data_IF_506010139428
#
_entry.id   IF_506010139428
#
_cell.length_a   1.000
_cell.length_b   1.000
_cell.length_c   1.000
_cell.angle_alpha   90.00
_cell.angle_beta   90.00
_cell.angle_gamma   90.00
#
_symmetry.space_group_name_H-M   'P 1'
#
loop_
_entity.id
_entity.type
_entity.pdbx_description
1 polymer ?
#
# COMPACT_ATOMS: atom_id res chain seq x y z
N UNK A 1 8.20 -0.73 -17.48
CA UNK A 1 8.25 0.28 -19.12
C UNK A 1 7.65 1.39 -18.86
N UNK A 2 6.28 1.26 -18.53
CA UNK A 2 5.15 2.52 -18.37
C UNK A 2 5.55 3.28 -17.07
N UNK A 3 5.75 2.62 -15.83
CA UNK A 3 6.39 2.95 -14.44
C UNK A 3 7.81 3.96 -15.06
N UNK A 4 8.62 3.21 -15.29
CA UNK A 4 9.92 4.24 -16.08
C UNK A 4 9.46 5.34 -16.16
N UNK A 5 8.83 5.52 -17.33
CA UNK A 5 8.23 6.16 -18.22
C UNK A 5 7.53 7.74 -16.96
N UNK A 6 6.51 7.28 -16.45
CA UNK A 6 6.20 8.25 -15.22
C UNK A 6 7.01 8.72 -14.56
N UNK A 7 7.95 8.10 -13.81
CA UNK A 7 8.78 8.57 -13.10
C UNK A 7 10.01 9.52 -14.04
N UNK A 8 10.07 9.59 -15.05
CA UNK A 8 11.35 10.19 -15.51
C UNK A 8 10.63 11.66 -15.94
N UNK A 9 9.27 11.65 -15.52
CA UNK A 9 8.13 12.85 -16.29
C UNK A 9 7.88 13.52 -14.79
N UNK A 10 7.75 12.65 -13.78
CA UNK A 10 7.49 13.33 -12.36
C UNK A 10 8.90 13.01 -11.55
N UNK A 11 10.05 13.23 -12.28
CA UNK A 11 11.11 13.05 -11.10
C UNK A 11 11.14 12.21 -9.96
N UNK A 12 10.06 10.91 -9.84
CA UNK A 12 9.92 10.02 -9.22
C UNK A 12 11.22 8.77 -9.18
N UNK A 13 11.74 7.92 -8.17
CA UNK A 13 12.89 7.30 -8.29
C UNK A 13 11.53 5.76 -7.97
N UNK A 14 12.18 4.79 -8.71
CA UNK A 14 11.73 4.17 -8.52
C UNK A 14 12.64 2.76 -8.23
N UNK A 15 12.76 1.66 -7.00
CA UNK A 15 13.73 0.91 -6.52
C UNK A 15 12.84 -0.45 -6.65
N UNK A 16 13.41 -1.32 -7.19
CA UNK A 16 12.82 -3.16 -6.86
C UNK A 16 13.85 -3.67 -6.38
N UNK A 17 13.52 -4.28 -5.27
CA UNK A 17 14.64 -5.02 -4.38
C UNK A 17 13.68 -6.53 -4.04
N UNK A 18 14.81 -7.30 -3.25
CA UNK A 18 14.28 -8.53 -2.65
C UNK A 18 14.72 -8.38 -1.23
N UNK A 19 14.77 -7.15 -0.49
CA UNK A 19 15.41 -6.87 0.41
C UNK A 19 14.49 -5.70 1.23
N UNK A 20 13.78 -6.32 1.79
CA UNK A 20 12.57 -5.74 2.48
C UNK A 20 12.98 -4.73 3.70
N UNK A 21 14.48 -4.70 4.56
CA UNK A 21 14.86 -3.88 5.10
C UNK A 21 15.22 -2.48 4.35
N UNK A 22 16.02 -2.74 3.25
CA UNK A 22 15.94 -2.15 1.94
C UNK A 22 15.28 -0.89 1.57
N UNK A 23 14.04 -1.89 1.19
CA UNK A 23 12.57 -1.17 0.44
C UNK A 23 12.30 -0.35 1.34
N UNK A 24 12.17 -0.38 3.17
CA UNK A 24 12.06 0.12 4.30
C UNK A 24 12.47 1.35 4.51
N UNK A 25 13.43 1.02 4.46
CA UNK A 25 15.17 2.39 4.99
C UNK A 25 14.75 3.30 4.43
N UNK A 26 13.98 4.80 5.59
CA UNK A 26 13.78 5.90 5.36
C UNK A 26 11.97 6.12 4.75
N UNK A 27 11.37 5.10 4.56
CA UNK A 27 10.01 5.62 4.04
C UNK A 27 9.24 5.71 4.59
N UNK A 28 8.30 7.23 3.98
CA UNK A 28 7.25 7.53 4.71
C UNK A 28 6.14 7.02 4.83
N UNK A 29 5.71 5.94 4.17
CA UNK A 29 4.94 4.87 3.93
C UNK A 29 5.18 3.53 3.57
N UNK A 30 4.74 2.73 4.51
CA UNK A 30 5.11 1.38 4.28
C UNK A 30 3.73 0.49 3.98
N UNK A 31 3.44 -0.37 3.13
CA UNK A 31 2.47 -0.52 2.31
C UNK A 31 2.36 -2.14 2.11
N UNK A 32 1.65 -2.81 2.56
CA UNK A 32 1.64 -4.48 2.67
C UNK A 32 0.04 -5.05 1.78
N UNK A 33 0.20 -5.96 1.69
CA UNK A 33 -1.05 -6.70 1.11
C UNK A 33 -0.98 -8.21 1.35
N UNK A 34 -1.92 -8.73 1.79
CA UNK A 34 -2.27 -10.37 1.13
C UNK A 34 -1.48 -11.09 0.59
N UNK A 35 -0.30 -11.75 0.92
CA UNK A 35 0.85 -12.85 0.24
C UNK A 35 -0.19 -13.79 -0.65
N UNK A 36 -1.42 -14.30 -0.35
CA UNK A 36 -2.14 -15.40 -1.03
C UNK A 36 -3.78 -14.59 -1.47
N UNK A 37 -3.47 -14.23 -2.63
CA UNK A 37 -4.84 -13.77 -3.27
C UNK A 37 -5.35 -15.19 -3.61
N UNK A 38 -6.99 -14.32 -3.66
CA UNK A 38 -8.27 -15.38 -4.14
C UNK A 38 -7.48 -16.15 -5.51
N UNK A 39 -8.11 -17.49 -5.28
CA UNK A 39 -8.14 -18.23 -6.31
C UNK A 39 -6.65 -19.01 -6.34
N UNK A 40 -5.47 -18.91 -5.20
CA UNK A 40 -4.18 -19.18 -5.18
C UNK A 40 -3.91 -19.99 -4.04
N UNK A 41 -5.39 -20.42 -3.40
CA UNK A 41 -5.20 -21.45 -2.32
C UNK A 41 -4.42 -22.66 -2.19
N UNK A 42 -4.18 -23.04 -3.38
CA UNK A 42 -3.36 -24.42 -3.75
C UNK A 42 -1.96 -24.24 -2.96
N UNK A 43 -1.59 -22.85 -3.46
CA UNK A 43 -0.01 -22.52 -3.21
C UNK A 43 0.38 -21.34 -1.97
N UNK A 44 -0.63 -21.28 -1.12
CA UNK A 44 -0.65 -20.56 0.54
C UNK A 44 0.48 -21.14 1.13
N UNK A 45 0.87 -22.29 1.12
CA UNK A 45 2.22 -22.77 1.92
C UNK A 45 3.04 -22.14 1.54
N UNK A 46 3.68 -22.42 0.32
CA UNK A 46 4.65 -22.27 -0.34
C UNK A 46 4.90 -20.44 -0.49
N UNK A 47 3.93 -20.17 -0.57
CA UNK A 47 3.75 -18.28 -0.36
C UNK A 47 4.59 -17.90 0.63
N UNK A 48 3.28 -18.38 2.20
CA UNK A 48 4.04 -17.96 3.39
C UNK A 48 5.56 -17.97 3.67
N UNK A 49 6.25 -19.26 2.96
CA UNK A 49 7.09 -19.48 3.04
C UNK A 49 8.17 -18.96 2.70
N UNK A 50 8.01 -18.17 1.18
CA UNK A 50 8.78 -17.16 0.39
C UNK A 50 8.68 -15.61 1.24
N UNK A 51 7.31 -15.22 1.52
CA UNK A 51 7.46 -14.07 1.98
C UNK A 51 7.09 -13.94 3.21
N UNK A 52 7.72 -14.88 4.12
CA UNK A 52 7.45 -14.46 5.59
C UNK A 52 8.72 -13.75 6.09
N UNK A 53 9.76 -13.63 5.78
CA UNK A 53 10.91 -12.30 5.61
C UNK A 53 10.29 -11.02 4.76
N UNK A 54 9.16 -10.66 4.34
CA UNK A 54 8.61 -9.69 4.46
C UNK A 54 7.63 -9.26 5.12
N UNK A 55 6.87 -9.70 6.05
CA UNK A 55 6.13 -9.90 7.35
C UNK A 55 6.15 -8.15 7.81
N UNK A 56 5.49 -7.71 7.32
CA UNK A 56 5.40 -5.74 8.35
C UNK A 56 5.22 -6.33 9.73
N UNK A 57 6.48 -6.03 10.29
CA UNK A 57 6.96 -6.42 12.22
C UNK A 57 7.37 -5.15 12.67
N UNK A 58 7.21 -4.66 13.64
CA UNK A 58 7.72 -3.42 14.25
C UNK A 58 9.24 -3.30 14.27
N UNK A 59 9.98 -4.34 13.98
CA UNK A 59 11.16 -4.29 13.91
C UNK A 59 11.79 -3.88 11.91
N UNK A 60 10.93 -4.15 11.38
CA UNK A 60 10.51 -3.61 9.98
C UNK A 60 10.38 -2.29 10.26
N UNK A 61 9.13 -1.56 10.57
CA UNK A 61 9.05 -0.49 10.85
C UNK A 61 9.52 0.60 11.33
N UNK A 62 10.62 -0.13 12.26
CA UNK A 62 12.14 0.69 12.95
C UNK A 62 12.65 1.38 12.21
N UNK A 63 12.61 1.02 10.78
CA UNK A 63 13.63 1.46 9.69
C UNK A 63 13.11 2.52 8.83
N UNK A 64 11.78 2.43 8.79
CA UNK A 64 10.88 3.75 8.39
C UNK A 64 11.45 4.94 9.02
N UNK A 65 10.96 6.04 8.29
CA UNK A 65 11.01 7.27 9.43
C UNK A 65 10.16 7.39 10.67
N UNK A 66 10.27 8.51 11.71
CA UNK A 66 10.03 8.08 13.20
C UNK A 66 7.80 8.30 12.97
N UNK A 67 7.62 9.22 11.76
CA UNK A 67 6.35 9.67 11.44
C UNK A 67 6.01 8.94 10.66
N UNK A 68 6.60 7.76 9.79
CA UNK A 68 5.79 6.75 8.66
C UNK A 68 4.49 6.27 9.41
N UNK A 69 3.82 6.23 7.83
CA UNK A 69 2.43 5.69 8.46
C UNK A 69 2.45 3.63 7.54
N UNK A 70 1.68 3.49 8.71
CA UNK A 70 1.65 1.52 7.75
C UNK A 70 -0.18 1.68 7.08
N UNK A 71 -0.07 1.35 5.51
CA UNK A 71 -1.21 1.51 4.65
C UNK A 71 -1.54 -0.46 4.47
N UNK A 72 -2.76 -1.01 4.36
CA UNK A 72 -2.89 -2.07 3.95
C UNK A 72 -4.68 -2.45 3.73
N UNK A 73 -4.56 -2.66 2.26
CA UNK A 73 -6.55 -2.49 1.49
C UNK A 73 -7.32 -3.09 2.75
N UNK A 74 -6.84 -4.18 3.17
CA UNK A 74 -7.70 -4.94 3.29
C UNK A 74 -8.75 -6.11 3.00
N UNK A 75 -8.86 -7.34 3.54
CA UNK A 75 -9.03 -7.79 4.62
C UNK A 75 -6.97 -8.27 5.21
N UNK A 76 -6.80 -7.75 5.86
CA UNK A 76 -5.63 -8.39 6.52
C UNK A 76 -5.45 -9.69 7.30
N UNK A 77 -4.66 -11.05 7.28
CA UNK A 77 -4.36 -12.00 7.88
C UNK A 77 -2.99 -11.45 8.58
N UNK A 78 -3.30 -11.45 9.97
CA UNK A 78 -2.90 -11.04 11.30
C UNK A 78 -1.67 -12.59 11.07
N UNK A 79 -0.30 -12.19 11.60
CA UNK A 79 0.71 -12.98 11.80
C UNK A 79 0.94 -13.65 10.21
N UNK A 80 0.86 -13.06 8.90
CA UNK A 80 1.29 -13.45 8.24
C UNK A 80 1.86 -11.98 7.73
N UNK A 81 0.97 -11.60 6.08
CA UNK A 81 2.07 -10.43 5.61
C UNK A 81 2.26 -8.94 7.01
N UNK A 82 1.52 -8.82 8.09
CA UNK A 82 1.12 -7.96 9.26
C UNK A 82 1.43 -8.89 10.55
N UNK A 83 2.42 -8.60 11.37
CA UNK A 83 2.39 -9.31 12.80
C UNK A 83 1.02 -8.81 13.71
N UNK A 84 0.64 -9.61 14.48
CA UNK A 84 -0.35 -9.25 15.32
C UNK A 84 -0.30 -8.26 15.86
N UNK A 85 -1.48 -7.42 15.81
CA UNK A 85 -1.94 -6.19 16.82
C UNK A 85 -1.06 -5.43 15.87
N UNK A 86 -0.32 -5.03 14.65
CA UNK A 86 0.27 -4.02 14.61
C UNK A 86 -0.27 -3.08 13.61
N UNK A 87 -1.61 -3.86 12.87
CA UNK A 87 -2.65 -2.55 12.72
C UNK A 87 -3.14 -1.79 13.30
N UNK A 88 -2.97 -2.24 15.02
CA UNK A 88 -3.96 -1.18 16.15
C UNK A 88 -3.03 -0.19 16.51
N UNK A 89 -1.60 0.05 15.77
CA UNK A 89 -0.37 1.10 16.25
C UNK A 89 -0.70 1.82 15.68
N UNK A 90 -0.42 2.90 16.35
CA UNK A 90 -0.74 4.58 16.51
C UNK A 90 -0.29 5.12 14.91
N UNK A 91 0.54 4.53 14.15
CA UNK A 91 0.89 4.47 12.44
C UNK A 91 0.21 3.91 11.54
N UNK A 92 -0.63 2.86 12.31
CA UNK A 92 -1.71 2.47 11.36
C UNK A 92 -2.71 3.61 10.68
N UNK A 93 -2.99 3.56 9.31
CA UNK A 93 -3.87 4.50 9.15
C UNK A 93 -5.31 3.67 7.95
N UNK A 94 -4.86 2.37 8.47
CA UNK A 94 -5.58 1.09 7.69
C UNK A 94 -7.16 1.64 6.92
N UNK A 95 -8.16 1.85 8.67
CA UNK A 95 -9.47 2.26 8.56
C UNK A 95 -9.57 3.94 7.83
N UNK A 96 -8.59 4.93 8.18
CA UNK A 96 -8.55 6.33 7.13
C UNK A 96 -8.73 6.12 5.32
N UNK A 97 -7.69 5.05 5.53
CA UNK A 97 -7.51 4.54 3.61
C UNK A 97 -8.75 3.62 3.34
N UNK A 98 -9.40 3.14 4.44
CA UNK A 98 -10.57 1.85 3.87
C UNK A 98 -11.66 3.27 4.29
N UNK A 99 -11.98 3.95 4.51
CA UNK A 99 -13.05 4.79 4.56
C UNK A 99 -12.66 5.81 3.36
N UNK A 100 -11.59 6.08 3.43
CA UNK A 100 -11.48 7.14 1.84
C UNK A 100 -11.42 6.76 0.78
N UNK A 101 -12.36 5.55 0.46
CA UNK A 101 -12.45 4.16 -0.70
C UNK A 101 -13.74 5.13 -1.23
N UNK A 102 -14.39 5.28 0.01
CA UNK A 102 -15.98 5.59 -0.25
C UNK A 102 -16.09 7.28 -0.55
N UNK A 103 -15.28 8.34 -0.21
CA UNK A 103 -15.04 9.70 -0.64
C UNK A 103 -14.27 9.75 -2.26
N UNK A 104 -13.17 9.14 -2.22
CA UNK A 104 -12.93 8.73 -4.11
C UNK A 104 -13.84 8.60 -4.43
N UNK A 105 -14.80 7.11 -4.65
CA UNK A 105 -15.70 6.73 -5.46
C UNK A 105 -16.60 7.77 -5.86
N UNK A 106 -17.14 8.65 -4.54
CA UNK A 106 -17.89 9.74 -4.67
C UNK A 106 -17.76 11.16 -5.82
N UNK A 107 -16.18 11.26 -5.64
CA UNK A 107 -15.82 12.72 -6.21
C UNK A 107 -15.67 11.82 -7.81
N UNK A 108 -14.90 10.95 -8.15
CA UNK A 108 -15.20 10.28 -9.10
C UNK A 108 -16.58 9.85 -10.09
N UNK A 109 -17.94 9.82 -9.19
CA UNK A 109 -18.70 9.71 -9.69
C UNK A 109 -19.22 11.24 -10.02
N UNK A 110 -18.95 12.21 -9.19
CA UNK A 110 -19.34 13.54 -9.49
C UNK A 110 -18.76 14.15 -10.64
N UNK A 111 -17.30 13.54 -11.11
CA UNK A 111 -16.86 13.84 -12.07
C UNK A 111 -17.29 13.24 -13.28
N UNK A 112 -17.20 12.30 -13.47
CA UNK A 112 -17.96 10.81 -14.53
C UNK A 112 -19.67 11.26 -14.98
N UNK A 113 -20.86 11.79 -14.01
CA UNK A 113 -21.39 11.67 -14.16
C UNK A 113 -22.16 13.74 -14.23
N UNK A 114 -21.23 14.48 -14.68
CA UNK A 114 -21.45 15.86 -15.08
C UNK A 114 -21.69 16.86 -13.43
N UNK A 115 -21.67 16.16 -12.69
CA UNK A 115 -21.96 16.70 -11.30
C UNK A 115 -21.26 17.93 -10.82
N UNK A 116 -20.38 18.34 -11.77
CA UNK A 116 -18.53 19.03 -11.33
C UNK A 116 -19.34 20.11 -12.23
N UNK A 117 -19.86 21.26 -11.70
CA UNK A 117 -19.88 22.49 -12.83
C UNK A 117 -18.17 23.09 -12.79
N UNK A 118 -16.98 22.02 -12.54
CA UNK A 118 -15.81 22.98 -12.83
C UNK A 118 -15.41 22.24 -14.09
N UNK A 119 -14.90 23.31 -14.82
CA UNK A 119 -14.27 23.24 -16.15
C UNK A 119 -12.87 23.13 -16.07
N UNK A 120 -13.02 21.64 -16.38
CA UNK A 120 -11.51 21.24 -16.28
C UNK A 120 -10.72 21.23 -17.32
N UNK A 121 -10.70 22.36 -17.84
CA UNK A 121 -9.49 22.87 -18.83
C UNK A 121 -8.29 22.52 -18.74
N UNK A 122 -7.65 21.33 -19.24
CA UNK A 122 -6.42 21.25 -19.14
C UNK A 122 -6.17 19.21 -18.90
N UNK A 123 -7.33 18.40 -18.52
CA UNK A 123 -7.04 16.84 -18.79
C UNK A 123 -7.65 16.36 -19.79
N UNK A 124 -6.81 16.75 -21.06
CA UNK A 124 -6.80 15.92 -22.21
C UNK A 124 -5.52 15.09 -22.76
#
# INVERSE_FOLDING_TARGET
HLAQGYAIDSGAEILCTEEPRLAVSGADVVYTDVWVSMGQEAEAEKRRQIFASYQVNSELLSLAKEDAILMHPLPAHHGEEVAEGILDSLSSVVFDQAENRLHLQKALLAQMLGGLEIPLTGYR
#
